data_IF_683324797963
#
_entry.id   IF_683324797963
#
_cell.length_a   1.000
_cell.length_b   1.000
_cell.length_c   1.000
_cell.angle_alpha   90.00
_cell.angle_beta   90.00
_cell.angle_gamma   90.00
#
_symmetry.space_group_name_H-M   'P 1'
#
loop_
_entity.id
_entity.type
_entity.pdbx_description
1 polymer ?
#
# COMPACT_ATOMS: atom_id res chain seq x y z
N UNK A 1 25.12 62.11 -115.95
CA UNK A 1 26.17 61.30 -116.52
C UNK A 1 25.99 60.02 -115.91
N UNK A 2 24.85 59.03 -116.65
CA UNK A 2 25.26 57.60 -116.50
C UNK A 2 25.78 57.03 -117.83
N UNK A 3 26.21 56.15 -117.83
CA UNK A 3 25.82 54.87 -118.82
C UNK A 3 26.23 53.20 -117.85
N UNK A 4 25.00 52.78 -118.08
CA UNK A 4 24.89 51.45 -118.93
C UNK A 4 25.59 50.03 -118.34
N UNK A 5 24.59 49.12 -118.14
CA UNK A 5 24.95 47.99 -119.14
C UNK A 5 25.95 46.85 -119.26
N UNK A 6 26.57 45.67 -118.55
CA UNK A 6 26.82 44.63 -119.69
C UNK A 6 26.61 43.59 -118.69
N UNK A 7 26.24 42.58 -119.95
CA UNK A 7 26.22 40.98 -119.56
C UNK A 7 27.56 40.18 -119.50
N UNK A 8 26.86 38.91 -118.73
CA UNK A 8 27.30 37.87 -119.46
C UNK A 8 28.11 36.69 -118.41
N UNK A 9 27.67 35.48 -117.83
CA UNK A 9 28.26 34.06 -117.88
C UNK A 9 29.52 33.89 -116.95
N UNK A 10 30.15 32.46 -116.41
CA UNK A 10 29.58 30.88 -116.26
C UNK A 10 29.93 30.78 -115.27
N UNK A 11 29.09 29.21 -115.06
CA UNK A 11 29.74 28.27 -114.30
C UNK A 11 30.64 27.75 -113.06
N UNK A 12 30.45 27.42 -112.41
CA UNK A 12 30.29 26.08 -112.06
C UNK A 12 30.17 25.46 -110.29
N UNK A 13 29.25 24.13 -110.73
CA UNK A 13 29.65 23.03 -109.26
C UNK A 13 28.58 23.26 -107.54
N UNK A 14 27.73 22.48 -107.81
CA UNK A 14 27.34 21.53 -106.55
C UNK A 14 27.56 21.10 -105.76
N UNK A 15 27.39 21.30 -103.96
CA UNK A 15 27.71 20.59 -103.19
C UNK A 15 25.97 20.54 -102.47
N UNK A 16 25.19 19.96 -102.16
CA UNK A 16 24.51 19.30 -101.23
C UNK A 16 24.76 18.81 -100.08
N UNK A 17 24.59 19.39 -98.56
CA UNK A 17 24.33 18.52 -97.10
C UNK A 17 23.32 18.61 -96.60
N UNK A 18 23.65 17.03 -95.90
CA UNK A 18 21.81 16.77 -95.25
C UNK A 18 21.64 17.59 -93.74
N UNK A 19 20.21 17.31 -93.46
CA UNK A 19 19.90 17.43 -92.43
C UNK A 19 20.22 16.29 -91.31
N UNK A 20 20.34 16.29 -90.10
CA UNK A 20 20.58 15.35 -88.59
C UNK A 20 19.19 15.73 -87.85
N UNK A 21 18.34 14.40 -87.52
CA UNK A 21 17.59 14.52 -86.62
C UNK A 21 18.65 14.09 -85.16
N UNK A 22 18.29 14.69 -84.16
CA UNK A 22 18.90 13.97 -82.73
C UNK A 22 18.50 14.93 -81.43
N UNK A 23 17.00 15.65 -81.53
CA UNK A 23 17.03 16.57 -80.37
C UNK A 23 15.94 15.82 -79.30
N UNK A 24 15.36 14.93 -79.27
CA UNK A 24 14.31 14.40 -78.72
C UNK A 24 14.51 13.16 -77.76
N UNK A 25 15.36 12.74 -77.67
CA UNK A 25 15.95 11.45 -76.30
C UNK A 25 16.35 12.46 -75.00
N UNK A 26 16.90 13.59 -75.42
CA UNK A 26 18.03 14.03 -73.55
C UNK A 26 16.79 15.45 -73.41
N UNK A 27 15.83 15.67 -73.71
CA UNK A 27 14.70 16.57 -73.10
C UNK A 27 14.24 15.56 -72.92
N UNK A 28 13.65 14.94 -73.18
CA UNK A 28 12.67 13.24 -72.02
C UNK A 28 13.59 13.04 -70.69
N UNK A 29 14.95 12.91 -70.26
CA UNK A 29 15.90 12.67 -69.36
C UNK A 29 15.42 13.68 -68.06
N UNK A 30 15.68 14.70 -69.28
CA UNK A 30 15.62 16.24 -68.29
C UNK A 30 14.42 16.49 -67.32
N UNK A 31 13.37 16.24 -68.15
CA UNK A 31 12.20 16.27 -67.21
C UNK A 31 11.97 15.65 -66.75
N UNK A 32 12.14 14.37 -66.53
CA UNK A 32 12.30 12.78 -65.84
C UNK A 32 12.82 12.98 -64.44
N UNK A 33 14.36 13.63 -64.47
CA UNK A 33 14.91 14.30 -63.22
C UNK A 33 14.05 15.14 -62.84
N UNK A 34 13.54 16.14 -63.00
CA UNK A 34 12.66 17.10 -62.39
C UNK A 34 11.83 16.92 -61.67
N UNK A 35 11.07 16.14 -62.48
CA UNK A 35 10.01 15.45 -61.91
C UNK A 35 9.96 14.70 -60.26
N UNK A 36 11.14 13.83 -60.11
CA UNK A 36 12.03 12.74 -59.23
C UNK A 36 12.36 13.65 -58.30
N UNK A 37 12.96 14.98 -58.58
CA UNK A 37 13.61 16.37 -57.57
C UNK A 37 12.24 16.21 -57.24
N UNK A 38 11.32 16.75 -57.67
CA UNK A 38 9.55 17.54 -57.26
C UNK A 38 8.88 16.18 -56.31
N UNK A 39 9.23 15.45 -56.53
CA UNK A 39 8.21 14.03 -55.57
C UNK A 39 9.32 14.30 -54.65
N UNK A 40 10.49 14.07 -54.56
CA UNK A 40 11.67 13.66 -53.93
C UNK A 40 11.21 15.31 -52.27
N UNK A 41 10.90 16.30 -52.72
CA UNK A 41 11.15 17.36 -52.08
C UNK A 41 9.24 17.48 -51.28
N UNK A 42 8.86 16.75 -51.90
CA UNK A 42 6.71 16.90 -51.12
C UNK A 42 7.34 15.36 -50.62
N UNK A 43 7.70 14.52 -50.44
CA UNK A 43 7.36 13.42 -49.45
C UNK A 43 8.56 14.03 -48.40
N UNK A 44 10.01 14.41 -48.52
CA UNK A 44 10.69 15.33 -47.21
C UNK A 44 9.67 16.38 -46.20
N UNK A 45 8.52 16.97 -47.12
CA UNK A 45 7.80 17.84 -46.53
C UNK A 45 6.92 17.48 -45.50
N UNK A 46 6.31 16.30 -46.17
CA UNK A 46 5.11 15.13 -45.57
C UNK A 46 5.69 14.70 -44.38
N UNK A 47 7.23 14.20 -44.29
CA UNK A 47 7.75 13.30 -43.49
C UNK A 47 8.24 14.48 -42.52
N UNK A 48 8.30 16.10 -42.60
CA UNK A 48 8.92 16.46 -42.04
C UNK A 48 7.66 17.59 -41.08
N UNK A 49 6.65 17.52 -41.58
CA UNK A 49 5.19 17.52 -41.28
C UNK A 49 4.74 16.92 -40.23
N UNK A 50 4.96 15.24 -40.52
CA UNK A 50 4.38 13.91 -39.57
C UNK A 50 5.56 14.44 -38.50
N UNK A 51 6.58 14.42 -38.49
CA UNK A 51 7.55 14.54 -37.46
C UNK A 51 7.39 15.79 -36.38
N UNK A 52 6.91 16.71 -36.99
CA UNK A 52 6.91 18.07 -36.36
C UNK A 52 5.58 17.86 -35.78
N UNK A 53 4.56 17.17 -36.51
CA UNK A 53 3.37 17.14 -35.47
C UNK A 53 3.33 16.11 -34.62
N UNK A 54 4.51 15.12 -34.43
CA UNK A 54 4.78 14.10 -33.18
C UNK A 54 5.57 14.73 -32.30
N UNK A 55 6.03 15.67 -32.71
CA UNK A 55 7.13 16.85 -31.69
C UNK A 55 6.29 17.76 -30.89
N UNK A 56 5.34 18.22 -31.96
CA UNK A 56 4.78 19.26 -31.20
C UNK A 56 3.52 19.01 -30.12
N UNK A 57 3.45 17.87 -29.11
CA UNK A 57 2.59 17.77 -28.13
C UNK A 57 3.86 18.15 -26.90
N UNK A 58 4.26 18.73 -27.17
CA UNK A 58 5.27 19.44 -25.83
C UNK A 58 5.11 21.14 -25.59
N UNK A 59 3.94 21.29 -25.01
CA UNK A 59 3.28 22.36 -24.77
C UNK A 59 1.76 22.32 -23.89
N UNK A 60 1.84 23.57 -22.73
CA UNK A 60 0.50 23.15 -22.05
C UNK A 60 -0.47 23.91 -22.52
N UNK A 61 -0.69 24.08 -23.85
CA UNK A 61 -1.79 24.83 -24.57
C UNK A 61 -2.62 23.49 -25.25
N UNK A 62 -2.78 22.45 -25.14
CA UNK A 62 -3.26 21.44 -25.21
C UNK A 62 -4.60 21.37 -24.49
N UNK A 63 -4.94 21.22 -23.04
CA UNK A 63 -5.29 20.16 -22.49
C UNK A 63 -6.58 21.73 -22.72
N UNK A 64 -6.29 23.13 -22.27
CA UNK A 64 -7.98 23.96 -22.71
C UNK A 64 -8.10 24.13 -23.94
N UNK A 65 -7.70 23.16 -24.98
CA UNK A 65 -8.61 23.14 -26.08
C UNK A 65 -9.10 21.99 -25.98
N UNK A 66 -9.56 20.94 -25.33
CA UNK A 66 -10.09 19.84 -25.20
C UNK A 66 -11.61 20.44 -24.41
N UNK A 67 -12.83 19.90 -25.45
CA UNK A 67 -13.92 20.61 -25.39
C UNK A 67 -14.55 20.06 -24.19
N UNK A 68 -14.71 18.70 -23.89
CA UNK A 68 -15.51 17.96 -22.48
C UNK A 68 -14.33 18.38 -21.48
N UNK A 69 -15.20 18.56 -20.65
CA UNK A 69 -15.21 19.25 -18.73
C UNK A 69 -14.43 17.86 -18.29
N UNK A 70 -14.48 16.62 -18.42
CA UNK A 70 -14.26 15.64 -17.87
C UNK A 70 -12.83 15.23 -18.79
N UNK A 71 -12.44 15.22 -19.30
CA UNK A 71 -11.59 15.08 -20.70
C UNK A 71 -10.13 16.05 -20.29
N UNK A 72 -10.71 17.03 -20.70
CA UNK A 72 -9.82 18.37 -20.05
C UNK A 72 -9.49 18.61 -18.83
N UNK A 73 -10.37 17.94 -17.96
CA UNK A 73 -9.97 17.91 -16.01
C UNK A 73 -8.78 16.74 -16.04
N UNK A 74 -9.23 15.77 -16.88
CA UNK A 74 -8.12 14.41 -16.75
C UNK A 74 -6.96 15.34 -17.45
N UNK A 75 -6.43 15.76 -18.29
CA UNK A 75 -5.93 16.31 -19.13
C UNK A 75 -4.70 16.80 -17.90
N UNK A 76 -5.08 17.94 -17.60
CA UNK A 76 -4.62 18.71 -16.37
C UNK A 76 -4.27 18.50 -15.13
N UNK A 77 -4.42 16.89 -15.04
CA UNK A 77 -4.26 16.50 -14.04
C UNK A 77 -2.99 15.30 -14.42
N UNK A 78 -3.35 14.82 -15.46
CA UNK A 78 -2.19 13.99 -15.87
C UNK A 78 -0.70 14.85 -16.16
N UNK A 79 -0.96 16.01 -16.46
CA UNK A 79 0.20 16.86 -16.93
C UNK A 79 0.31 17.23 -16.17
N UNK A 80 0.08 17.58 -15.03
CA UNK A 80 0.41 18.34 -13.32
C UNK A 80 1.30 17.32 -12.68
N UNK A 81 0.70 15.83 -13.25
CA UNK A 81 1.59 14.68 -12.23
C UNK A 81 2.73 14.67 -12.85
N UNK A 82 2.50 14.40 -14.60
CA UNK A 82 3.66 14.41 -14.99
C UNK A 82 4.84 15.29 -15.06
N UNK A 83 4.60 16.80 -15.01
CA UNK A 83 5.74 17.59 -14.97
C UNK A 83 5.74 17.73 -13.32
N UNK A 84 4.72 17.68 -12.67
CA UNK A 84 4.96 18.12 -11.09
C UNK A 84 4.40 20.03 -10.58
N UNK A 85 4.42 20.05 -12.24
CA UNK A 85 3.35 21.48 -11.93
C UNK A 85 1.99 21.63 -11.02
N UNK A 86 1.85 21.67 -9.96
CA UNK A 86 0.44 21.75 -9.80
C UNK A 86 -0.12 23.38 -9.49
N UNK A 87 0.30 24.31 -10.49
CA UNK A 87 -0.18 25.42 -10.83
C UNK A 87 -1.28 25.20 -11.86
N UNK A 88 -1.12 23.83 -12.71
CA UNK A 88 -1.98 23.53 -13.52
C UNK A 88 -3.44 22.97 -13.15
N UNK A 89 -3.48 22.58 -12.32
CA UNK A 89 -4.70 22.14 -11.20
C UNK A 89 -5.50 23.20 -10.84
N UNK A 90 -5.12 24.19 -11.10
CA UNK A 90 -5.81 25.53 -11.15
C UNK A 90 -6.95 25.87 -12.22
N UNK A 91 -6.63 25.22 -13.22
CA UNK A 91 -7.39 25.66 -14.41
C UNK A 91 -8.58 24.44 -14.44
N UNK A 92 -8.64 23.60 -13.31
CA UNK A 92 -9.81 22.87 -13.00
C UNK A 92 -10.80 23.60 -12.56
N UNK A 93 -11.89 23.70 -12.78
CA UNK A 93 -13.22 24.72 -12.46
C UNK A 93 -14.10 23.68 -11.14
N UNK A 94 -13.99 22.68 -11.20
CA UNK A 94 -14.62 21.65 -9.95
C UNK A 94 -13.70 21.64 -9.04
N UNK A 95 -13.46 22.40 -7.77
CA UNK A 95 -13.14 22.43 -6.48
C UNK A 95 -12.12 20.69 -6.21
N UNK A 96 -13.45 20.00 -6.08
CA UNK A 96 -13.08 18.22 -5.50
C UNK A 96 -11.93 17.96 -6.73
N UNK A 97 -12.36 18.20 -7.87
CA UNK A 97 -10.88 18.05 -9.05
C UNK A 97 -10.12 18.60 -8.82
N UNK A 98 -10.00 20.14 -8.06
CA UNK A 98 -9.11 20.38 -8.19
C UNK A 98 -7.96 20.25 -7.33
N UNK A 99 -8.82 19.71 -5.71
CA UNK A 99 -8.01 19.24 -4.93
C UNK A 99 -7.48 17.94 -4.81
N UNK A 100 -8.15 16.90 -5.63
CA UNK A 100 -7.58 15.61 -5.86
C UNK A 100 -6.55 16.02 -6.88
N UNK A 101 -6.43 16.46 -8.03
CA UNK A 101 -5.34 16.77 -8.52
C UNK A 101 -4.30 17.22 -7.82
N UNK A 102 -4.28 17.81 -6.96
CA UNK A 102 -3.41 19.09 -6.08
C UNK A 102 -2.96 17.63 -5.25
N UNK A 103 -3.33 16.83 -4.94
CA UNK A 103 -3.28 15.16 -4.15
C UNK A 103 -2.53 14.78 -4.96
N UNK A 104 -3.07 14.20 -5.63
CA UNK A 104 -1.92 13.21 -6.96
C UNK A 104 -0.99 13.98 -7.35
N UNK A 105 -0.95 15.19 -7.56
CA UNK A 105 0.73 16.00 -7.84
C UNK A 105 1.69 15.93 -6.52
N UNK A 106 0.83 15.79 -5.46
CA UNK A 106 2.09 15.74 -4.32
C UNK A 106 2.40 14.32 -3.99
N UNK A 107 1.49 13.20 -3.96
CA UNK A 107 1.98 11.88 -4.42
C UNK A 107 3.20 11.69 -5.36
N UNK A 108 2.91 12.35 -6.80
CA UNK A 108 4.15 12.07 -7.58
C UNK A 108 5.26 12.44 -7.59
N UNK A 109 5.33 13.31 -7.33
CA UNK A 109 6.39 14.09 -6.34
C UNK A 109 7.31 14.05 -5.18
N UNK A 110 6.69 13.39 -4.57
CA UNK A 110 6.56 13.27 -2.98
C UNK A 110 6.89 14.81 -2.40
N UNK A 111 6.24 15.52 -2.37
CA UNK A 111 6.16 16.89 -2.18
C UNK A 111 4.86 17.39 -1.38
N UNK A 112 5.13 17.27 -0.32
CA UNK A 112 3.92 17.42 1.36
C UNK A 112 3.79 19.27 1.18
N UNK A 113 4.84 19.97 0.57
CA UNK A 113 4.39 21.68 0.21
C UNK A 113 3.12 21.82 -0.37
N UNK A 114 2.97 20.47 -1.68
CA UNK A 114 1.53 20.84 -2.55
C UNK A 114 0.54 20.39 -1.74
N UNK A 115 0.34 20.04 -0.71
CA UNK A 115 -1.19 19.67 -0.05
C UNK A 115 -1.23 21.00 0.60
N UNK A 116 -0.51 22.00 0.92
CA UNK A 116 -0.46 23.51 1.72
C UNK A 116 -1.55 24.01 0.82
N UNK A 117 -1.69 23.80 -0.80
CA UNK A 117 -2.27 24.49 -2.02
C UNK A 117 -4.40 23.94 -2.01
N UNK A 118 -4.15 23.20 -1.05
CA UNK A 118 -5.31 22.49 -0.62
C UNK A 118 -6.30 23.52 0.29
N UNK A 119 -7.52 23.76 -0.22
CA UNK A 119 -8.48 25.24 0.46
C UNK A 119 -9.29 24.19 2.08
N UNK A 120 -9.42 22.35 1.33
CA UNK A 120 -10.00 22.21 2.14
C UNK A 120 -9.29 21.82 3.63
N UNK A 121 -9.03 22.49 4.75
CA UNK A 121 -8.46 22.24 5.63
C UNK A 121 -8.07 20.27 5.91
N UNK A 122 -9.09 19.72 6.13
CA UNK A 122 -9.91 18.12 6.05
C UNK A 122 -8.83 17.46 5.54
N UNK A 123 -9.10 17.70 3.62
CA UNK A 123 -8.32 17.34 2.69
C UNK A 123 -6.70 17.62 2.89
N UNK A 124 -6.48 18.87 2.79
CA UNK A 124 -4.83 19.23 3.25
C UNK A 124 -4.01 18.14 4.16
N UNK A 125 -5.09 17.63 5.70
CA UNK A 125 -4.33 17.26 6.47
C UNK A 125 -4.34 15.69 5.81
N UNK A 126 -4.98 14.92 5.08
CA UNK A 126 -4.79 14.11 4.90
C UNK A 126 -4.43 13.75 3.53
N UNK A 127 -3.77 14.57 2.72
CA UNK A 127 -2.81 14.80 1.65
C UNK A 127 -1.08 14.56 2.46
N UNK A 128 -1.19 15.36 3.22
CA UNK A 128 0.03 14.96 4.16
C UNK A 128 0.08 13.90 4.95
N UNK A 129 -1.02 13.13 5.28
CA UNK A 129 -0.54 12.24 6.13
C UNK A 129 -0.39 10.95 5.52
N UNK A 130 -1.31 11.15 4.46
CA UNK A 130 -0.70 9.78 3.50
C UNK A 130 0.47 10.15 2.37
N UNK A 131 0.94 11.18 2.80
CA UNK A 131 2.34 11.40 2.06
C UNK A 131 3.13 10.90 3.13
N UNK A 132 3.13 10.82 4.38
CA UNK A 132 3.76 10.46 5.32
C UNK A 132 4.23 9.11 5.48
N UNK A 133 2.93 8.54 5.52
CA UNK A 133 3.14 6.98 4.90
C UNK A 133 3.63 6.51 4.13
N UNK A 134 3.36 7.28 2.61
CA UNK A 134 4.35 6.94 1.16
C UNK A 134 5.84 7.02 0.79
N UNK A 135 6.09 8.18 1.93
CA UNK A 135 7.13 8.17 2.02
C UNK A 135 7.75 7.52 2.95
N UNK A 136 7.41 7.22 3.98
CA UNK A 136 8.05 6.58 5.27
C UNK A 136 8.89 8.27 6.03
N UNK A 137 8.15 8.67 6.35
CA UNK A 137 8.78 10.23 6.78
C UNK A 137 7.94 10.50 7.67
N UNK A 138 7.57 10.26 8.98
CA UNK A 138 6.63 10.42 9.95
C UNK A 138 6.72 12.18 10.25
N UNK A 139 7.64 13.23 10.12
CA UNK A 139 8.04 13.78 10.64
C UNK A 139 7.13 15.26 9.75
N UNK A 140 6.43 14.68 8.50
CA UNK A 140 5.56 15.44 7.91
C UNK A 140 4.32 15.71 8.35
N UNK A 141 3.64 14.63 9.60
CA UNK A 141 3.08 14.75 10.59
C UNK A 141 3.08 16.00 11.73
N UNK A 142 4.57 16.62 11.95
CA UNK A 142 4.72 17.78 12.96
C UNK A 142 4.05 18.82 12.06
N UNK A 143 3.94 18.94 10.40
CA UNK A 143 3.19 20.43 9.70
C UNK A 143 2.01 20.87 10.08
N UNK A 144 1.50 19.83 10.64
CA UNK A 144 -0.39 19.67 10.51
C UNK A 144 -0.50 20.28 11.84
N UNK A 145 -1.23 21.54 11.86
CA UNK A 145 -1.26 22.40 12.59
C UNK A 145 -2.96 21.63 13.83
N UNK A 146 -3.81 20.94 13.17
CA UNK A 146 -4.37 20.59 13.77
C UNK A 146 -4.35 19.23 14.78
N UNK A 147 -4.58 19.03 16.32
CA UNK A 147 -3.44 18.27 17.03
C UNK A 147 -4.21 16.83 16.93
N UNK A 148 -5.92 17.30 16.43
CA UNK A 148 -6.47 15.77 16.18
C UNK A 148 -5.53 15.18 14.48
N UNK A 149 -5.59 15.82 14.02
CA UNK A 149 -5.35 15.27 12.65
C UNK A 149 -3.89 14.50 12.62
N UNK A 150 -3.02 15.88 13.30
CA UNK A 150 -1.48 15.69 13.38
C UNK A 150 -1.58 14.22 14.32
N UNK A 151 -2.14 13.46 15.40
CA UNK A 151 -2.26 12.70 15.98
C UNK A 151 -2.85 11.05 15.19
N UNK A 152 -3.75 11.35 14.67
CA UNK A 152 -4.42 10.62 12.89
C UNK A 152 -3.17 10.05 12.40
N UNK A 153 -2.89 11.26 11.72
CA UNK A 153 -1.29 11.09 11.03
C UNK A 153 -0.37 9.88 11.71
N UNK A 154 0.44 10.66 12.74
CA UNK A 154 1.56 9.62 13.75
C UNK A 154 0.32 7.79 13.98
N UNK A 155 -0.68 7.62 14.36
CA UNK A 155 -1.01 6.46 14.79
C UNK A 155 -1.61 5.74 13.45
N UNK A 156 -1.46 6.68 11.83
CA UNK A 156 -1.96 5.94 11.16
C UNK A 156 -0.06 5.38 10.21
N UNK A 157 0.52 6.58 10.61
CA UNK A 157 2.15 6.08 10.43
C UNK A 157 2.47 4.66 10.86
N UNK A 158 2.18 4.89 12.37
CA UNK A 158 2.50 4.05 13.17
C UNK A 158 1.82 2.49 12.83
N UNK A 159 0.47 2.54 12.45
CA UNK A 159 0.01 1.59 12.30
C UNK A 159 0.52 0.55 10.69
N UNK A 160 0.71 1.67 9.80
CA UNK A 160 1.17 1.48 8.25
C UNK A 160 2.65 0.78 8.48
N UNK A 161 3.35 1.20 9.17
CA UNK A 161 4.73 0.64 9.34
C UNK A 161 4.39 -0.75 10.77
N UNK A 162 3.33 -1.03 10.82
CA UNK A 162 3.23 -2.13 11.63
C UNK A 162 3.53 -2.02 13.24
N UNK A 163 3.06 -1.13 13.80
CA UNK A 163 3.58 -0.33 14.66
C UNK A 163 5.32 -0.64 15.52
N UNK A 164 6.17 -0.72 15.09
CA UNK A 164 7.46 -1.20 14.90
C UNK A 164 8.43 -0.52 15.37
N UNK A 165 7.57 0.56 16.15
CA UNK A 165 9.03 1.83 16.73
C UNK A 165 7.65 2.50 17.76
N UNK A 166 7.84 2.59 19.20
CA UNK A 166 6.88 2.82 20.06
C UNK A 166 7.17 4.38 19.63
N UNK A 167 8.47 4.89 19.09
CA UNK A 167 8.52 6.62 18.95
C UNK A 167 7.41 7.52 18.41
N UNK A 168 7.21 6.52 17.46
CA UNK A 168 6.07 6.72 16.31
C UNK A 168 4.90 7.53 16.72
N UNK A 169 4.16 6.76 18.22
CA UNK A 169 3.12 7.61 18.99
C UNK A 169 3.86 8.37 19.74
N UNK A 170 5.13 9.03 19.69
CA UNK A 170 5.35 10.45 20.35
C UNK A 170 4.75 11.61 19.58
N UNK A 171 3.79 12.41 20.68
CA UNK A 171 3.16 13.14 20.19
C UNK A 171 1.76 13.03 19.52
N UNK A 172 1.37 12.20 20.09
CA UNK A 172 -0.11 11.85 19.66
C UNK A 172 -0.91 12.75 21.27
N UNK A 173 -1.66 13.68 21.16
CA UNK A 173 -2.07 14.23 22.32
C UNK A 173 -3.38 13.79 22.31
N UNK A 174 -4.26 12.66 21.89
CA UNK A 174 -5.45 12.20 21.72
C UNK A 174 -5.05 10.76 23.20
N UNK A 175 -5.38 10.73 24.10
CA UNK A 175 -4.78 9.39 25.36
C UNK A 175 -5.63 7.99 24.93
N UNK A 176 -6.34 7.91 24.31
CA UNK A 176 -6.66 6.90 23.72
C UNK A 176 -6.03 6.30 22.76
N UNK A 177 -5.97 7.24 21.52
CA UNK A 177 -5.46 6.66 20.31
C UNK A 177 -3.71 6.49 20.93
N UNK A 178 -2.82 7.56 21.71
CA UNK A 178 -1.70 7.10 22.45
C UNK A 178 -1.38 5.78 23.30
N UNK A 179 -1.97 5.77 24.09
CA UNK A 179 -2.42 4.47 24.30
C UNK A 179 -3.15 3.11 23.68
N UNK A 180 -3.57 3.52 22.49
CA UNK A 180 -3.64 2.32 21.68
C UNK A 180 -2.46 1.87 21.07
N UNK A 181 -1.63 3.04 20.49
CA UNK A 181 -0.49 3.51 19.58
C UNK A 181 0.51 2.31 20.37
N UNK A 182 0.70 2.90 21.55
CA UNK A 182 1.87 2.17 22.42
C UNK A 182 2.04 1.04 22.65
N UNK A 183 0.38 0.21 23.20
CA UNK A 183 0.47 -1.30 23.32
C UNK A 183 0.71 -1.77 22.33
N UNK A 184 0.11 -1.45 21.20
CA UNK A 184 -0.06 -1.82 19.72
C UNK A 184 1.97 -1.97 19.76
N UNK A 185 2.53 -1.09 19.94
CA UNK A 185 3.87 -1.10 19.28
C UNK A 185 5.05 -1.80 20.21
N UNK A 186 4.48 -1.90 21.64
CA UNK A 186 4.91 -2.81 22.70
C UNK A 186 4.58 -4.08 22.61
N UNK A 187 3.49 -4.81 22.14
CA UNK A 187 3.51 -5.76 21.34
C UNK A 187 3.84 -6.49 20.82
N UNK A 188 3.76 -5.73 19.59
CA UNK A 188 4.98 -6.06 18.26
C UNK A 188 6.60 -6.15 18.64
N UNK A 189 6.92 -5.33 19.35
CA UNK A 189 8.20 -5.32 20.02
C UNK A 189 8.63 -7.10 21.02
N UNK A 190 7.79 -7.23 21.88
CA UNK A 190 7.39 -7.99 22.24
C UNK A 190 7.73 -8.99 21.92
N UNK A 191 6.61 -9.49 20.88
CA UNK A 191 6.45 -10.55 19.88
C UNK A 191 7.85 -10.57 18.74
N UNK A 192 8.70 -9.64 18.46
CA UNK A 192 9.36 -9.19 17.70
C UNK A 192 11.20 -10.34 18.17
N UNK A 193 10.97 -9.64 19.25
CA UNK A 193 12.21 -9.36 20.02
C UNK A 193 12.43 -10.86 21.28
N UNK A 194 11.04 -11.42 21.49
CA UNK A 194 10.82 -12.50 22.60
C UNK A 194 11.08 -11.88 23.98
N UNK A 195 11.29 -10.42 23.85
CA UNK A 195 11.15 -9.79 25.76
C UNK A 195 9.98 -9.48 26.00
N UNK A 196 9.75 -10.08 27.12
CA UNK A 196 8.95 -9.88 27.73
C UNK A 196 8.55 -8.25 28.87
N UNK A 197 9.56 -8.22 28.99
CA UNK A 197 9.78 -6.34 29.31
C UNK A 197 9.06 -5.76 28.88
N UNK A 198 8.50 -5.65 27.32
CA UNK A 198 7.98 -4.67 26.75
C UNK A 198 6.48 -4.87 26.83
N UNK A 199 5.83 -5.60 27.91
CA UNK A 199 4.67 -6.20 27.89
C UNK A 199 4.27 -5.35 29.61
N UNK A 200 5.32 -4.84 30.42
CA UNK A 200 5.32 -4.24 31.31
C UNK A 200 5.28 -3.18 31.64
N UNK A 201 5.42 -2.37 30.29
CA UNK A 201 5.19 -1.06 29.68
C UNK A 201 3.31 -0.84 29.50
N UNK A 202 2.86 -2.22 28.94
CA UNK A 202 1.39 -2.18 28.59
C UNK A 202 0.47 -1.74 29.42
N UNK A 203 -0.26 -0.17 29.73
CA UNK A 203 -1.04 -0.29 30.86
C UNK A 203 -1.86 -1.10 31.56
N UNK A 204 -2.27 -1.45 32.80
CA UNK A 204 -2.79 -2.13 33.39
C UNK A 204 -3.95 -1.97 33.46
N UNK A 205 -4.79 -0.63 32.87
CA UNK A 205 -5.85 0.51 33.22
C UNK A 205 -7.16 -0.44 31.65
N UNK A 206 -7.87 -0.92 31.99
CA UNK A 206 -9.18 -1.45 32.08
C UNK A 206 -10.18 -0.38 31.28
N UNK A 207 -9.84 0.63 30.38
CA UNK A 207 -10.07 1.87 30.25
C UNK A 207 -9.78 2.55 28.69
N UNK A 208 -10.66 1.96 27.96
CA UNK A 208 -10.64 2.33 26.20
C UNK A 208 -9.93 2.02 25.19
N UNK A 209 -8.57 0.93 26.34
CA UNK A 209 -7.41 0.17 24.98
C UNK A 209 -7.79 -0.86 24.70
N UNK A 210 -7.27 -0.77 23.26
CA UNK A 210 -6.80 -1.72 21.76
C UNK A 210 -7.99 -3.17 22.28
N UNK A 211 -8.80 -3.34 22.04
CA UNK A 211 -9.82 -4.93 22.66
C UNK A 211 -8.64 -5.79 22.41
N UNK A 212 -8.53 -6.89 23.21
CA UNK A 212 -8.02 -8.01 23.29
C UNK A 212 -7.67 -8.98 21.83
N UNK A 213 -8.97 -8.78 21.10
CA UNK A 213 -8.86 -9.28 20.26
C UNK A 213 -7.89 -8.28 19.00
N UNK A 214 -7.83 -7.20 19.21
CA UNK A 214 -7.14 -6.21 18.24
C UNK A 214 -5.42 -6.66 18.61
N UNK A 215 -4.58 -6.74 19.47
CA UNK A 215 -3.51 -6.97 19.81
C UNK A 215 -3.47 -8.52 19.45
N UNK A 216 -4.20 -9.35 18.92
CA UNK A 216 -4.06 -10.64 19.10
C UNK A 216 -4.29 -10.68 17.16
N UNK A 217 -4.87 -9.60 16.53
CA UNK A 217 -4.86 -9.39 15.34
C UNK A 217 -3.23 -8.81 14.93
N UNK A 218 -2.54 -8.48 15.26
CA UNK A 218 -0.59 -7.93 15.00
C UNK A 218 -0.32 -9.05 15.52
N UNK A 219 -0.60 -9.98 15.15
CA UNK A 219 0.88 -11.79 15.90
C UNK A 219 0.80 -11.64 13.96
N UNK A 220 2.38 -12.20 14.05
CA UNK A 220 2.35 -13.23 12.88
C UNK A 220 1.58 -14.18 12.22
N UNK A 221 1.79 -14.24 11.47
CA UNK A 221 1.09 -15.32 10.61
C UNK A 221 1.02 -16.75 10.82
N UNK A 222 2.37 -17.24 11.03
CA UNK A 222 3.16 -18.15 11.65
C UNK A 222 2.55 -18.41 13.13
N UNK A 223 2.45 -17.13 13.92
CA UNK A 223 2.34 -17.59 15.41
C UNK A 223 0.67 -17.70 15.85
N UNK A 224 -0.40 -16.62 15.09
CA UNK A 224 -1.92 -17.00 15.24
C UNK A 224 -1.92 -18.47 15.69
N UNK A 225 -1.52 -19.45 14.92
CA UNK A 225 -1.79 -20.74 15.09
C UNK A 225 -1.58 -21.54 16.36
N UNK A 226 -0.89 -20.70 17.30
CA UNK A 226 -0.29 -21.25 19.12
C UNK A 226 -1.38 -20.64 19.77
N UNK A 227 -1.99 -19.85 19.37
CA UNK A 227 -2.41 -19.04 20.70
C UNK A 227 -4.19 -18.84 19.97
N UNK A 228 -5.12 -19.54 21.78
CA UNK A 228 -6.39 -19.33 21.68
C UNK A 228 -6.39 -17.88 22.38
N UNK A 229 -7.60 -16.89 21.70
CA UNK A 229 -8.10 -15.82 22.17
C UNK A 229 -8.67 -16.52 23.84
N UNK A 230 -9.74 -17.34 23.67
CA UNK A 230 -11.58 -17.32 23.93
C UNK A 230 -11.14 -17.93 25.48
N UNK A 231 -9.92 -18.62 25.66
CA UNK A 231 -9.35 -18.41 27.09
C UNK A 231 -8.98 -17.35 27.81
N UNK A 232 -8.13 -16.31 27.46
CA UNK A 232 -7.62 -14.86 27.75
C UNK A 232 -8.90 -14.33 27.99
N UNK A 233 -10.12 -14.36 26.86
CA UNK A 233 -11.40 -13.47 27.23
C UNK A 233 -11.86 -14.26 28.37
N UNK A 234 -12.12 -14.89 28.81
CA UNK A 234 -13.09 -15.77 30.04
C UNK A 234 -12.45 -15.34 30.57
N UNK A 235 -10.84 -15.08 31.26
CA UNK A 235 -10.48 -14.55 32.40
C UNK A 235 -10.34 -13.68 33.01
N UNK A 236 -10.82 -12.56 31.71
CA UNK A 236 -10.84 -11.05 31.96
C UNK A 236 -9.40 -10.20 31.91
N UNK A 237 -8.35 -11.35 30.83
CA UNK A 237 -6.97 -10.35 30.84
C UNK A 237 -7.03 -9.29 30.23
N UNK A 238 -6.38 -8.45 31.02
CA UNK A 238 -5.34 -7.24 30.57
C UNK A 238 -4.42 -7.33 29.15
N UNK A 239 -4.40 -6.11 28.77
CA UNK A 239 -3.23 -5.91 27.82
C UNK A 239 -1.86 -6.12 27.64
N UNK A 240 -1.54 -6.58 29.24
CA UNK A 240 0.00 -7.19 29.92
C UNK A 240 0.25 -8.20 29.96
N UNK A 241 -1.39 -9.06 30.63
CA UNK A 241 -1.45 -10.59 30.28
C UNK A 241 -1.82 -11.20 28.98
N UNK A 242 -2.55 -10.48 27.91
CA UNK A 242 -2.16 -11.21 26.77
C UNK A 242 -0.86 -11.06 25.65
N UNK A 243 0.04 -9.83 26.23
CA UNK A 243 0.97 -9.68 26.03
C UNK A 243 2.17 -11.12 26.46
N UNK A 244 1.83 -11.06 27.91
CA UNK A 244 3.30 -12.44 28.43
C UNK A 244 2.87 -13.53 28.02
N UNK A 245 1.17 -13.83 27.72
CA UNK A 245 0.76 -15.13 27.12
C UNK A 245 1.31 -15.13 25.82
N UNK A 246 0.68 -14.16 24.95
CA UNK A 246 1.61 -14.51 23.51
C UNK A 246 2.94 -14.83 23.89
N UNK A 247 4.35 -13.87 24.28
CA UNK A 247 5.26 -14.77 24.68
C UNK A 247 5.76 -15.37 24.76
N UNK A 248 4.88 -16.20 26.07
CA UNK A 248 5.18 -17.24 26.73
C UNK A 248 5.26 -18.32 25.90
N UNK A 249 3.82 -18.30 24.82
CA UNK A 249 3.50 -19.38 23.48
C UNK A 249 4.44 -19.68 23.26
N UNK A 250 4.69 -18.28 21.92
CA UNK A 250 5.40 -17.95 21.24
C UNK A 250 7.21 -18.36 20.91
N UNK A 251 7.28 -18.48 22.29
CA UNK A 251 8.89 -18.57 22.52
C UNK A 251 8.87 -19.66 23.35
N UNK A 252 8.24 -20.72 24.08
CA UNK A 252 8.10 -21.47 24.91
C UNK A 252 8.70 -21.25 25.97
N UNK A 253 8.52 -20.17 26.33
CA UNK A 253 9.18 -19.59 27.64
C UNK A 253 8.40 -19.91 28.84
N UNK A 254 7.91 -20.35 29.82
CA UNK A 254 7.57 -21.07 31.17
C UNK A 254 7.60 -20.02 32.16
N UNK A 255 8.81 -19.25 32.00
CA UNK A 255 8.89 -18.46 32.83
C UNK A 255 8.54 -16.88 32.91
N UNK A 256 8.08 -16.54 31.32
CA UNK A 256 6.94 -15.68 31.10
C UNK A 256 5.58 -15.29 32.10
N UNK A 257 5.42 -16.19 32.03
CA UNK A 257 4.22 -16.89 32.73
C UNK A 257 3.85 -16.24 34.18
N UNK A 258 4.92 -16.35 34.76
CA UNK A 258 5.08 -15.91 36.27
C UNK A 258 4.95 -13.88 36.24
N UNK A 259 4.86 -13.29 34.74
CA UNK A 259 4.74 -12.08 34.84
C UNK A 259 3.04 -11.47 34.99
N UNK A 260 2.13 -12.56 34.98
CA UNK A 260 0.85 -12.58 35.02
C UNK A 260 0.34 -12.47 36.39
N UNK A 261 -0.66 -12.23 37.19
CA UNK A 261 -1.48 -12.22 38.62
C UNK A 261 -2.66 -13.56 38.63
N UNK A 262 -2.73 -14.11 39.32
CA UNK A 262 -4.05 -15.10 40.37
C UNK A 262 -3.98 -15.98 39.03
N UNK A 263 -5.41 -16.27 38.59
CA UNK A 263 -5.42 -17.52 38.14
C UNK A 263 -5.13 -17.63 36.27
N UNK A 264 -5.05 -16.19 35.79
CA UNK A 264 -4.07 -15.67 34.58
C UNK A 264 -2.51 -16.81 34.31
N UNK A 265 -1.62 -16.61 35.64
CA UNK A 265 -0.54 -17.17 35.06
C UNK A 265 -0.65 -18.48 35.63
N UNK A 266 -1.42 -19.04 36.52
CA UNK A 266 -1.90 -20.54 36.32
C UNK A 266 -2.19 -20.88 35.17
N UNK A 267 -3.19 -20.59 34.52
CA UNK A 267 -3.36 -20.84 33.13
C UNK A 267 -3.09 -20.91 32.57
N UNK A 268 -1.63 -20.07 32.11
CA UNK A 268 -0.80 -19.71 31.01
C UNK A 268 0.28 -20.99 31.26
N UNK A 269 0.90 -21.15 32.61
CA UNK A 269 1.78 -22.55 32.76
C UNK A 269 1.38 -23.56 32.21
N UNK A 270 0.04 -23.92 32.65
CA UNK A 270 -1.03 -25.30 31.72
C UNK A 270 -0.76 -25.18 30.67
N UNK A 271 -0.99 -23.95 29.88
CA UNK A 271 -0.77 -24.19 28.61
C UNK A 271 0.19 -24.05 28.09
N UNK A 272 1.03 -23.26 28.48
CA UNK A 272 2.63 -23.81 27.79
C UNK A 272 3.39 -25.17 28.04
N UNK A 273 3.23 -25.51 29.29
CA UNK A 273 3.68 -26.83 29.25
C UNK A 273 3.03 -28.03 28.65
N UNK A 274 1.69 -27.67 28.25
CA UNK A 274 0.65 -28.77 27.72
C UNK A 274 1.18 -28.93 26.25
N UNK A 275 1.91 -27.43 25.19
CA UNK A 275 2.63 -27.34 24.38
C UNK A 275 3.27 -28.17 24.27
N UNK A 276 4.49 -27.93 25.21
CA UNK A 276 5.97 -28.32 25.20
C UNK A 276 5.84 -30.06 25.05
N UNK A 277 4.62 -30.71 25.93
CA UNK A 277 4.77 -32.38 26.21
C UNK A 277 4.62 -32.95 24.35
N UNK A 278 5.23 -33.37 24.41
CA UNK A 278 5.32 -34.40 22.77
C UNK A 278 3.40 -34.48 22.54
N UNK A 279 3.14 -34.77 21.30
CA UNK A 279 1.84 -34.80 20.50
C UNK A 279 1.48 -36.28 21.01
N UNK A 280 1.69 -37.01 21.78
CA UNK A 280 0.79 -38.00 22.29
C UNK A 280 -1.01 -37.46 22.47
N UNK A 281 -1.96 -38.08 22.14
CA UNK A 281 -3.01 -37.59 22.26
C UNK A 281 -3.83 -37.90 23.78
N UNK A 282 -3.93 -36.99 24.51
CA UNK A 282 -3.98 -37.43 26.40
C UNK A 282 -5.38 -37.54 26.27
N UNK A 283 -5.75 -38.42 27.06
CA UNK A 283 -7.19 -38.89 27.16
C UNK A 283 -7.64 -37.75 27.58
N UNK A 284 -9.21 -38.27 27.58
CA UNK A 284 -9.93 -36.82 28.46
C UNK A 284 -9.73 -36.92 30.23
N UNK A 285 -9.53 -38.14 30.44
CA UNK A 285 -9.76 -38.05 32.10
C UNK A 285 -8.23 -37.43 32.21
N UNK A 286 -7.11 -37.33 32.08
CA UNK A 286 -5.30 -36.54 32.30
C UNK A 286 -5.72 -35.20 31.69
N UNK A 287 -6.91 -34.80 30.97
CA UNK A 287 -7.23 -33.43 30.78
C UNK A 287 -8.01 -32.82 31.96
N UNK A 288 -9.10 -33.82 32.31
CA UNK A 288 -10.19 -33.48 33.30
C UNK A 288 -9.36 -33.12 34.54
N UNK A 289 -8.62 -34.24 35.02
CA UNK A 289 -7.69 -34.21 36.06
C UNK A 289 -6.77 -32.71 35.98
N UNK A 290 -5.75 -32.69 35.71
CA UNK A 290 -5.58 -31.57 35.31
C UNK A 290 -5.85 -30.16 35.17
N UNK A 291 -6.87 -29.86 34.33
CA UNK A 291 -7.61 -28.54 34.65
C UNK A 291 -8.91 -28.82 35.80
N UNK A 292 -8.69 -29.73 36.32
CA UNK A 292 -9.37 -29.66 38.04
C UNK A 292 -8.46 -28.91 38.75
N UNK A 293 -7.45 -29.25 38.92
CA UNK A 293 -6.88 -28.91 39.43
C UNK A 293 -5.97 -27.74 39.21
N UNK A 294 -6.07 -26.82 37.98
CA UNK A 294 -5.83 -25.87 37.78
C UNK A 294 -7.20 -25.05 38.36
N UNK A 295 -8.55 -25.75 38.70
CA UNK A 295 -9.28 -24.99 39.22
C UNK A 295 -9.39 -24.78 40.50
N UNK A 296 -8.37 -25.55 41.17
CA UNK A 296 -8.34 -25.12 42.66
C UNK A 296 -8.03 -23.96 43.20
N UNK A 297 -7.23 -23.46 42.19
CA UNK A 297 -6.09 -21.97 42.34
C UNK A 297 -6.77 -21.00 41.55
N UNK A 298 -7.88 -20.98 40.66
CA UNK A 298 -8.80 -20.47 39.99
C UNK A 298 -9.96 -20.63 39.68
N UNK A 299 -10.72 -20.99 40.12
CA UNK A 299 -12.47 -21.43 39.69
C UNK A 299 -12.99 -21.87 38.85
N UNK A 300 -13.86 -21.78 38.33
CA UNK A 300 -14.30 -22.22 36.93
C UNK A 300 -13.94 -21.64 35.68
N UNK A 301 -13.97 -20.45 35.71
CA UNK A 301 -13.10 -19.74 34.48
C UNK A 301 -11.83 -19.99 34.33
N UNK A 302 -11.20 -21.18 35.13
CA UNK A 302 -9.53 -21.00 35.18
C UNK A 302 -10.11 -22.88 34.31
N UNK A 303 -10.70 -23.41 35.41
CA UNK A 303 -10.84 -24.68 34.45
C UNK A 303 -11.72 -24.94 32.87
N UNK A 304 -12.22 -23.45 32.77
CA UNK A 304 -12.77 -23.41 31.49
C UNK A 304 -11.89 -23.36 30.46
N UNK A 305 -11.03 -22.13 31.03
CA UNK A 305 -9.60 -21.80 29.80
C UNK A 305 -8.65 -22.73 29.72
N UNK A 306 -8.27 -23.64 30.62
CA UNK A 306 -7.76 -25.18 30.49
C UNK A 306 -8.25 -25.70 29.77
N UNK A 307 -9.59 -26.23 29.53
CA UNK A 307 -10.38 -26.64 28.67
C UNK A 307 -9.73 -26.49 27.15
N UNK A 308 -10.49 -25.17 27.18
CA UNK A 308 -10.05 -24.30 25.72
C UNK A 308 -8.86 -24.66 25.36
N UNK A 309 -7.76 -24.21 26.18
CA UNK A 309 -6.31 -24.70 25.70
C UNK A 309 -5.88 -25.89 25.30
N UNK A 310 -6.40 -27.16 26.09
CA UNK A 310 -5.89 -28.12 25.45
C UNK A 310 -7.17 -28.55 24.40
N UNK A 311 -8.09 -27.99 24.36
CA UNK A 311 -8.99 -28.34 23.15
C UNK A 311 -8.21 -27.93 21.87
N UNK A 312 -7.86 -26.82 21.69
CA UNK A 312 -6.92 -25.61 20.90
C UNK A 312 -5.47 -26.42 20.26
N UNK A 313 -5.04 -26.38 21.50
CA UNK A 313 -3.81 -27.06 21.36
C UNK A 313 -3.63 -28.59 20.35
N UNK A 314 -4.26 -29.55 20.68
CA UNK A 314 -4.44 -31.17 20.46
C UNK A 314 -5.55 -31.23 19.17
N UNK A 315 -5.87 -29.78 18.59
CA UNK A 315 -7.22 -29.77 17.62
C UNK A 315 -8.38 -31.13 17.90
N UNK A 316 -8.45 -30.84 19.34
CA UNK A 316 -9.79 -32.55 19.68
C UNK A 316 -10.69 -31.47 20.36
N UNK A 317 -11.88 -31.03 19.65
CA UNK A 317 -13.29 -30.79 20.32
C UNK A 317 -13.80 -31.83 21.58
N UNK A 318 -13.45 -33.05 22.00
CA UNK A 318 -13.95 -33.75 23.04
C UNK A 318 -13.51 -33.18 23.80
N UNK A 319 -12.16 -32.48 23.96
CA UNK A 319 -12.10 -31.74 25.39
C UNK A 319 -12.57 -30.46 25.65
N UNK A 320 -13.61 -30.10 25.21
CA UNK A 320 -14.61 -29.33 25.37
C UNK A 320 -16.08 -29.68 26.00
N UNK A 321 -16.19 -31.00 25.92
CA UNK A 321 -16.95 -31.40 27.04
C UNK A 321 -17.19 -31.40 27.97
N UNK A 322 -16.35 -31.03 29.08
CA UNK A 322 -16.38 -30.93 30.54
C UNK A 322 -16.84 -29.50 30.79
N UNK A 323 -17.53 -28.45 29.77
CA UNK A 323 -17.28 -27.10 29.91
C UNK A 323 -19.01 -27.58 30.09
N UNK A 324 -19.59 -26.87 31.38
CA UNK A 324 -20.75 -26.98 31.63
C UNK A 324 -22.06 -25.99 31.14
N UNK A 325 -20.93 -24.83 30.69
CA UNK A 325 -21.55 -23.25 30.05
C UNK A 325 -22.26 -23.27 28.93
N UNK A 326 -23.31 -23.69 28.31
CA UNK A 326 -22.85 -24.41 26.97
C UNK A 326 -22.45 -22.68 25.73
N UNK A 327 -22.38 -21.42 26.22
CA UNK A 327 -21.73 -20.21 25.61
C UNK A 327 -20.73 -20.96 25.53
N UNK A 328 -19.64 -20.68 26.61
CA UNK A 328 -18.33 -20.84 26.37
C UNK A 328 -17.63 -22.26 25.76
N UNK A 329 -18.60 -23.18 26.20
CA UNK A 329 -18.35 -24.85 25.03
C UNK A 329 -18.85 -24.56 23.60
N UNK A 330 -20.08 -23.83 23.44
CA UNK A 330 -19.82 -23.82 22.23
C UNK A 330 -18.52 -22.85 21.22
N UNK A 331 -17.91 -21.67 22.05
CA UNK A 331 -16.91 -21.05 21.62
C UNK A 331 -15.51 -22.06 21.67
N UNK A 332 -15.69 -22.98 22.13
CA UNK A 332 -14.27 -23.69 22.41
C UNK A 332 -14.26 -24.80 20.97
N UNK A 333 -15.70 -25.49 21.05
CA UNK A 333 -15.99 -26.01 19.93
C UNK A 333 -15.58 -25.22 18.42
N UNK A 334 -16.27 -24.33 18.45
CA UNK A 334 -15.93 -23.51 17.25
C UNK A 334 -14.06 -22.65 17.04
N UNK A 335 -13.72 -22.85 17.85
CA UNK A 335 -12.01 -22.41 17.95
C UNK A 335 -11.29 -23.63 17.84
N UNK A 336 -11.79 -24.64 18.01
CA UNK A 336 -11.13 -26.02 17.61
C UNK A 336 -11.24 -26.02 16.29
N UNK A 337 -12.94 -25.99 15.75
CA UNK A 337 -12.97 -26.14 14.38
C UNK A 337 -12.72 -24.82 13.57
N UNK A 338 -12.19 -23.75 13.41
CA UNK A 338 -11.48 -23.04 12.78
C UNK A 338 -9.89 -23.28 12.52
N UNK A 339 -9.10 -24.19 13.71
CA UNK A 339 -8.30 -24.62 13.35
C UNK A 339 -8.23 -26.03 12.33
N UNK A 340 -8.70 -27.14 12.61
CA UNK A 340 -8.62 -27.96 11.54
C UNK A 340 -9.27 -27.52 10.13
N UNK A 341 -10.13 -26.71 9.98
CA UNK A 341 -9.98 -25.92 8.27
C UNK A 341 -8.44 -25.35 8.07
N UNK A 342 -7.66 -24.46 8.63
CA UNK A 342 -6.68 -24.43 8.31
C UNK A 342 -5.56 -24.89 8.25
N UNK A 343 -5.29 -26.03 8.87
CA UNK A 343 -4.04 -27.10 8.93
C UNK A 343 -4.42 -27.84 7.81
N UNK A 344 -5.32 -27.80 6.97
CA UNK A 344 -6.30 -28.55 5.53
C UNK A 344 -5.62 -28.14 3.93
N UNK A 345 -5.04 -27.10 4.48
CA UNK A 345 -4.92 -26.04 3.13
C UNK A 345 -3.18 -25.53 3.32
#
# INVERSE_FOLDING_TARGET
MKPQENKNKDSDQVKKQDKPSGNNEEQKQQKSRNDYIRIGILLAIIIIAAVAAAIYIDSPKGCSSVVFSTQRNSCFTAEAEATGNSTMCHSISSQQLQESCLENVAYSTKNASVCTSISNGTIADSCVGNLSIATGNEALCASLQNSSSKSECLYSFAKANNFSDVSYCSGISNSAMYGNCTASSSYVLAMKTGNPSYCSEMDHTSGNGVPTAGLLGLLPQNQSSKLSSSGLILLNASNSDVCYYSVAVAFDNLSTCGNMYGSISTACEYYVNSVTVPKQVLNLSTVISKCDEAGIYGGSATTNACFIGFAVSYVNATYCSPITNSSVQNTCVSEVASRQSNSST
#
